data_IF_831099603532
#
_entry.id   IF_831099603532
#
_cell.length_a   1.000
_cell.length_b   1.000
_cell.length_c   1.000
_cell.angle_alpha   90.00
_cell.angle_beta   90.00
_cell.angle_gamma   90.00
#
_symmetry.space_group_name_H-M   'P 1'
#
loop_
_entity.id
_entity.type
_entity.pdbx_description
1 polymer ?
#
# COMPACT_ATOMS: atom_id res chain seq x y z
N UNK A 1 -3.72 21.14 32.97
CA UNK A 1 -4.08 21.32 31.62
C UNK A 1 -3.32 21.58 30.45
N UNK A 2 -2.31 20.63 30.05
CA UNK A 2 -1.85 20.29 29.13
C UNK A 2 -1.85 18.75 28.71
N UNK A 3 -1.98 17.61 29.25
CA UNK A 3 -2.28 16.39 28.90
C UNK A 3 -3.43 16.38 27.26
N UNK A 4 -4.70 17.37 27.73
CA UNK A 4 -5.44 16.89 26.21
C UNK A 4 -5.25 17.69 24.66
N UNK A 5 -3.65 18.36 24.87
CA UNK A 5 -3.53 19.10 23.52
C UNK A 5 -2.29 17.63 22.77
N UNK A 6 -1.64 16.83 23.81
CA UNK A 6 -0.48 16.11 23.14
C UNK A 6 -2.01 14.57 22.90
N UNK A 7 -2.95 14.36 23.15
CA UNK A 7 -3.82 13.36 22.75
C UNK A 7 -4.67 13.41 21.06
N UNK A 8 -4.47 14.96 20.90
CA UNK A 8 -5.27 15.27 19.68
C UNK A 8 -4.25 15.36 18.61
N UNK A 9 -2.99 15.67 19.08
CA UNK A 9 -1.87 15.32 17.70
C UNK A 9 -1.36 14.20 17.24
N UNK A 10 -1.34 13.32 18.37
CA UNK A 10 -1.18 11.83 18.33
C UNK A 10 -2.46 11.44 17.10
N UNK A 11 -3.97 11.20 17.77
CA UNK A 11 -5.22 11.03 17.07
C UNK A 11 -4.93 11.66 15.73
N UNK A 12 -4.40 13.37 15.42
CA UNK A 12 -4.34 13.63 14.16
C UNK A 12 -3.37 13.41 13.54
N UNK A 13 -2.13 12.32 13.79
CA UNK A 13 -0.93 11.75 12.92
C UNK A 13 -1.26 10.53 12.67
N UNK A 14 -2.05 9.54 13.50
CA UNK A 14 -3.01 8.28 13.63
C UNK A 14 -3.92 7.98 12.44
N UNK A 15 -4.67 9.27 12.47
CA UNK A 15 -5.81 9.20 11.38
C UNK A 15 -5.04 9.78 10.12
N UNK A 16 -4.05 10.47 9.57
CA UNK A 16 -3.49 10.47 8.07
C UNK A 16 -2.80 9.41 7.70
N UNK A 17 -2.22 8.66 8.16
CA UNK A 17 -2.06 7.46 7.81
C UNK A 17 -2.41 6.12 7.24
N UNK A 18 -3.97 6.36 7.99
CA UNK A 18 -5.20 5.54 7.69
C UNK A 18 -5.74 5.69 6.46
N UNK A 19 -5.78 7.70 6.36
CA UNK A 19 -6.58 7.99 5.05
C UNK A 19 -5.70 7.75 3.81
N UNK A 20 -4.31 8.21 4.03
CA UNK A 20 -3.32 7.68 2.35
C UNK A 20 -3.68 5.86 2.09
N UNK A 21 -3.82 5.23 3.06
CA UNK A 21 -4.36 3.97 2.93
C UNK A 21 -5.24 3.71 2.78
N UNK A 22 -6.59 3.89 2.86
CA UNK A 22 -8.09 4.46 2.39
C UNK A 22 -7.93 4.00 0.87
N UNK A 23 -7.62 2.90 0.52
CA UNK A 23 -7.85 2.46 -0.76
C UNK A 23 -9.02 1.85 -1.23
N UNK A 24 -10.13 2.51 -1.96
CA UNK A 24 -11.42 2.32 -2.73
C UNK A 24 -10.84 1.17 -3.25
N UNK A 25 -11.50 -0.11 -2.78
CA UNK A 25 -11.41 -1.04 -3.74
C UNK A 25 -11.55 -1.65 -5.16
N UNK A 26 -11.22 -0.40 -6.00
CA UNK A 26 -11.56 -1.01 -7.37
C UNK A 26 -10.64 0.28 -8.29
N UNK A 27 -9.54 0.18 -7.90
CA UNK A 27 -8.39 0.95 -8.54
C UNK A 27 -7.48 -0.42 -9.07
N UNK A 28 -8.09 -1.19 -10.42
CA UNK A 28 -7.37 -1.54 -11.31
C UNK A 28 -5.86 -1.47 -11.96
N UNK A 29 -6.05 0.07 -11.94
CA UNK A 29 -4.77 0.19 -12.28
C UNK A 29 -3.51 1.26 -11.74
N UNK A 30 -2.57 0.63 -11.51
CA UNK A 30 -1.47 1.00 -10.56
C UNK A 30 -0.87 2.51 -10.76
N UNK A 31 -1.22 2.93 -12.42
CA UNK A 31 -0.72 4.29 -12.99
C UNK A 31 -2.09 5.88 -12.37
N UNK A 32 -3.38 4.71 -12.57
CA UNK A 32 -4.41 5.83 -12.02
C UNK A 32 -4.36 5.72 -10.43
N UNK A 33 -3.56 5.09 -9.97
CA UNK A 33 -3.40 5.34 -8.54
C UNK A 33 -2.61 6.30 -8.12
N UNK A 34 -1.78 6.40 -8.48
CA UNK A 34 -0.13 7.26 -8.67
C UNK A 34 -0.53 9.20 -9.16
N UNK A 35 -0.92 8.41 -10.45
CA UNK A 35 -1.84 10.05 -10.80
C UNK A 35 -2.78 10.54 -9.64
N UNK A 36 -3.68 9.85 -9.29
CA UNK A 36 -4.50 10.86 -8.35
C UNK A 36 -3.73 11.28 -6.69
N UNK A 37 -2.82 10.29 -6.13
CA UNK A 37 -2.10 10.53 -5.40
C UNK A 37 -1.15 11.86 -5.38
N UNK A 38 -0.84 12.06 -6.48
CA UNK A 38 0.22 13.14 -7.57
C UNK A 38 -1.20 14.00 -7.44
N UNK A 39 -1.63 14.21 -7.64
CA UNK A 39 -2.66 15.82 -7.80
C UNK A 39 -3.13 15.95 -6.33
N UNK A 40 -3.39 14.90 -5.55
CA UNK A 40 -3.88 15.28 -4.06
C UNK A 40 -2.87 15.85 -2.85
N UNK A 41 -1.24 15.42 -3.57
CA UNK A 41 -0.33 16.35 -2.83
C UNK A 41 0.09 17.50 -3.16
N UNK A 42 0.12 17.33 -4.66
CA UNK A 42 0.64 18.88 -5.58
C UNK A 42 -0.59 19.38 -5.40
N UNK A 43 -1.75 19.44 -4.71
CA UNK A 43 -3.02 20.55 -4.31
C UNK A 43 -3.05 20.86 -2.92
N UNK A 44 -2.19 19.89 -2.29
CA UNK A 44 -2.24 20.16 -0.83
C UNK A 44 -1.04 21.26 -0.41
N UNK A 45 -0.09 21.18 -1.21
CA UNK A 45 1.21 21.84 -1.04
C UNK A 45 1.44 23.20 -1.56
N UNK A 46 1.74 23.97 -1.10
CA UNK A 46 2.28 25.31 -1.20
C UNK A 46 3.27 25.76 -1.71
N UNK A 47 3.92 24.84 -2.16
CA UNK A 47 5.66 24.66 -2.85
C UNK A 47 4.69 23.70 -3.91
N UNK A 48 5.10 23.91 -5.34
CA UNK A 48 4.81 23.52 -6.56
C UNK A 48 5.72 23.49 -7.18
N UNK A 49 6.66 22.23 -7.13
CA UNK A 49 7.26 21.79 -7.52
C UNK A 49 6.86 21.42 -9.16
N UNK A 50 7.59 21.10 -10.76
CA UNK A 50 7.78 20.41 -11.17
C UNK A 50 7.23 19.41 -11.04
N UNK A 51 6.31 18.25 -12.08
CA UNK A 51 6.19 17.20 -11.87
C UNK A 51 7.31 16.15 -12.21
N UNK A 52 8.55 16.69 -12.94
CA UNK A 52 9.61 15.64 -13.08
C UNK A 52 10.73 15.39 -11.65
N UNK A 53 10.39 16.39 -10.86
CA UNK A 53 10.94 16.42 -9.61
C UNK A 53 9.88 15.40 -8.40
N UNK A 54 8.91 14.68 -9.24
CA UNK A 54 8.39 14.00 -8.03
C UNK A 54 8.40 12.70 -8.71
N UNK A 55 9.37 12.39 -9.86
CA UNK A 55 9.46 11.17 -10.40
C UNK A 55 8.14 10.74 -11.52
N UNK A 56 7.81 12.23 -12.58
CA UNK A 56 6.73 12.30 -13.43
C UNK A 56 7.52 12.96 -14.84
N UNK A 57 7.09 12.21 -15.78
CA UNK A 57 7.67 12.32 -17.26
C UNK A 57 6.27 12.81 -18.25
N UNK A 58 6.67 13.55 -18.47
CA UNK A 58 5.58 13.83 -20.17
C UNK A 58 5.87 13.37 -21.18
N UNK A 59 5.35 12.75 -21.80
CA UNK A 59 5.35 11.87 -22.83
C UNK A 59 3.93 12.14 -23.80
N UNK A 60 3.82 12.52 -25.13
CA UNK A 60 2.78 12.46 -25.89
C UNK A 60 2.00 12.55 -25.67
N UNK A 61 1.84 14.41 -24.65
CA UNK A 61 0.79 15.01 -24.26
C UNK A 61 0.15 14.14 -22.62
N UNK A 62 0.84 13.58 -22.14
CA UNK A 62 0.13 11.96 -21.09
C UNK A 62 1.59 12.84 -20.20
N UNK A 63 1.01 12.69 -18.42
CA UNK A 63 1.91 13.29 -17.99
C UNK A 63 2.25 11.61 -17.54
N UNK A 64 2.96 10.71 -17.38
CA UNK A 64 3.22 8.85 -16.59
C UNK A 64 4.47 9.01 -15.53
N UNK A 65 4.00 8.16 -14.70
CA UNK A 65 4.94 8.36 -13.77
C UNK A 65 6.43 7.26 -14.31
N UNK A 66 7.27 8.01 -13.93
CA UNK A 66 8.57 7.36 -14.15
C UNK A 66 8.73 6.37 -13.64
N UNK A 67 9.22 5.03 -14.37
CA UNK A 67 9.22 4.07 -13.50
C UNK A 67 10.82 3.76 -13.67
N UNK A 68 11.13 2.62 -12.34
CA UNK A 68 12.50 2.47 -12.22
C UNK A 68 12.60 1.00 -13.15
N UNK A 69 13.95 1.26 -14.21
CA UNK A 69 14.53 -0.13 -14.59
C UNK A 69 14.94 -1.00 -13.84
N UNK A 70 15.39 -0.92 -13.01
CA UNK A 70 16.20 -1.88 -11.47
C UNK A 70 14.92 -2.35 -10.72
N UNK A 71 15.40 -3.61 -10.77
CA UNK A 71 14.38 -4.44 -9.59
C UNK A 71 14.60 -3.93 -8.29
N UNK A 72 13.63 -4.00 -7.62
CA UNK A 72 13.41 -3.25 -6.21
C UNK A 72 14.10 -3.57 -5.17
N UNK A 73 14.75 -4.43 -5.43
CA UNK A 73 16.12 -5.58 -4.39
C UNK A 73 16.42 -6.35 -5.27
N UNK A 74 17.52 -6.71 -4.61
CA UNK A 74 18.64 -7.72 -4.98
C UNK A 74 18.28 -8.91 -5.42
N UNK A 75 17.81 -9.52 -6.51
CA UNK A 75 17.35 -11.01 -6.30
C UNK A 75 17.35 -12.39 -5.23
N UNK A 76 18.94 -12.03 -4.91
CA UNK A 76 19.15 -12.86 -3.88
C UNK A 76 18.29 -12.34 -2.56
N UNK A 77 18.04 -11.54 -2.30
CA UNK A 77 16.69 -10.74 -1.17
C UNK A 77 15.76 -11.51 -1.66
N UNK A 78 14.99 -11.09 -2.26
CA UNK A 78 13.90 -11.38 -3.12
C UNK A 78 13.54 -13.06 -2.87
N UNK A 79 14.32 -13.91 -3.68
CA UNK A 79 14.57 -15.16 -3.32
C UNK A 79 14.45 -15.61 -2.08
N UNK A 80 15.35 -15.06 -0.99
CA UNK A 80 14.95 -15.20 0.16
C UNK A 80 13.52 -14.98 1.11
N UNK A 81 13.12 -13.48 0.61
CA UNK A 81 11.82 -13.48 1.45
C UNK A 81 10.77 -13.53 0.71
N UNK A 82 10.74 -14.29 -0.06
CA UNK A 82 9.14 -14.20 -1.32
C UNK A 82 9.67 -16.21 -1.36
N UNK A 83 8.29 -16.76 -1.24
CA UNK A 83 8.25 -18.44 -1.67
C UNK A 83 8.41 -18.38 -3.68
N UNK A 84 9.11 -19.10 -3.85
CA UNK A 84 9.20 -19.10 -5.55
C UNK A 84 9.10 -20.78 -5.61
N UNK A 85 8.68 -21.47 -4.69
CA UNK A 85 8.12 -22.93 -4.58
C UNK A 85 7.95 -23.29 -3.67
N UNK A 86 6.35 -24.63 -3.18
CA UNK A 86 5.91 -24.71 -2.37
C UNK A 86 6.18 -25.27 -1.51
N UNK A 87 7.45 -26.15 -1.47
CA UNK A 87 8.59 -26.67 -0.49
C UNK A 87 9.76 -26.03 -0.13
N UNK A 88 10.26 -25.95 1.16
CA UNK A 88 11.42 -25.30 1.82
C UNK A 88 11.43 -23.48 1.25
N UNK A 89 10.20 -23.23 1.48
CA UNK A 89 10.17 -21.29 1.24
C UNK A 89 10.66 -20.79 2.12
N UNK A 90 11.45 -19.42 1.71
CA UNK A 90 12.22 -19.01 2.52
C UNK A 90 11.43 -17.89 3.66
N UNK A 91 10.16 -17.45 3.09
CA UNK A 91 9.63 -16.85 4.11
C UNK A 91 9.81 -17.71 5.48
N UNK A 92 9.53 -19.13 6.00
CA UNK A 92 8.91 -19.51 6.85
C UNK A 92 10.67 -19.95 7.00
N UNK A 93 11.63 -20.28 6.21
CA UNK A 93 13.02 -19.81 6.51
C UNK A 93 13.23 -19.27 7.63
N UNK A 94 12.83 -17.85 7.10
CA UNK A 94 13.69 -16.47 7.48
C UNK A 94 12.29 -16.01 8.89
N UNK A 95 11.72 -16.74 9.70
CA UNK A 95 10.65 -16.87 10.24
C UNK A 95 9.43 -15.38 9.50
N UNK A 96 9.35 -15.36 8.22
CA UNK A 96 8.34 -15.00 8.29
C UNK A 96 6.59 -15.25 7.48
N UNK A 97 5.40 -15.17 7.61
CA UNK A 97 4.65 -15.36 6.84
C UNK A 97 4.44 -15.60 5.65
N UNK A 98 4.28 -15.53 4.49
CA UNK A 98 3.39 -16.04 3.15
C UNK A 98 2.50 -14.81 3.19
N UNK A 99 2.69 -13.83 1.72
CA UNK A 99 1.87 -13.26 1.60
C UNK A 99 1.64 -13.03 0.34
N UNK A 100 0.66 -12.62 -0.42
CA UNK A 100 0.26 -12.70 -1.61
C UNK A 100 1.37 -12.20 -2.49
N UNK A 101 2.38 -11.60 -2.06
CA UNK A 101 3.87 -11.79 -2.95
C UNK A 101 4.33 -12.78 -2.98
N UNK A 102 4.29 -13.77 -2.13
CA UNK A 102 4.96 -14.68 -3.31
C UNK A 102 4.86 -15.56 -4.01
N UNK A 103 4.98 -16.20 -5.34
CA UNK A 103 5.15 -16.63 -6.26
C UNK A 103 3.80 -17.63 -6.03
N UNK A 104 4.51 -19.02 -5.51
CA UNK A 104 3.58 -19.74 -5.65
C UNK A 104 3.07 -20.86 -4.05
N UNK A 105 3.14 -19.40 -2.79
CA UNK A 105 2.70 -19.87 -1.47
C UNK A 105 1.11 -18.90 -1.73
N UNK A 106 0.31 -18.79 -2.65
CA UNK A 106 -0.70 -18.07 -2.80
C UNK A 106 -2.00 -18.81 -2.28
N UNK A 107 -2.66 -17.94 -1.35
CA UNK A 107 -3.74 -18.73 -0.79
C UNK A 107 -4.19 -19.76 0.29
N UNK A 108 -5.10 -20.15 0.10
CA UNK A 108 -5.61 -21.50 0.89
C UNK A 108 -4.38 -22.66 0.83
N UNK A 109 -3.79 -23.06 -0.33
CA UNK A 109 -2.98 -24.12 -0.11
C UNK A 109 -1.90 -23.91 0.64
N UNK A 110 -1.19 -22.46 0.98
CA UNK A 110 0.12 -22.10 1.53
C UNK A 110 -0.05 -22.88 3.52
N UNK A 111 1.19 -23.40 3.18
CA UNK A 111 1.33 -24.14 4.94
C UNK A 111 2.25 -23.03 6.09
N UNK A 112 1.88 -21.83 5.55
CA UNK A 112 2.58 -20.77 6.03
C UNK A 112 2.16 -19.74 5.37
N UNK A 113 0.61 -19.34 5.73
CA UNK A 113 -0.46 -18.32 5.31
C UNK A 113 -0.23 -17.15 6.09
N UNK A 114 0.06 -15.88 5.85
CA UNK A 114 -0.48 -14.35 6.27
C UNK A 114 -1.09 -14.54 7.52
N UNK A 115 -1.30 -14.41 8.80
CA UNK A 115 -3.01 -14.60 9.78
C UNK A 115 -3.72 -13.43 8.92
N UNK A 116 -5.21 -14.18 8.77
CA UNK A 116 -6.06 -13.47 7.85
C UNK A 116 -6.68 -12.20 9.39
N UNK A 117 -6.46 -11.14 8.78
CA UNK A 117 -7.02 -10.19 9.78
C UNK A 117 -8.10 -10.30 9.37
N UNK A 118 -9.35 -10.65 10.45
CA UNK A 118 -10.15 -11.01 10.35
C UNK A 118 -11.37 -9.29 10.32
N UNK A 119 -11.19 -8.61 9.05
CA UNK A 119 -12.09 -7.48 9.22
C UNK A 119 -13.48 -7.99 9.95
N UNK A 120 -14.11 -7.58 11.04
CA UNK A 120 -15.64 -7.74 11.07
C UNK A 120 -16.34 -6.78 10.28
N UNK A 121 -16.79 -7.99 9.65
CA UNK A 121 -17.77 -6.69 8.59
C UNK A 121 -18.69 -6.00 9.40
N UNK A 122 -18.44 -4.41 9.67
CA UNK A 122 -19.66 -4.05 10.59
C UNK A 122 -21.13 -3.99 9.52
N UNK A 123 -21.99 -4.56 9.85
CA UNK A 123 -22.84 -4.70 9.44
C UNK A 123 -23.94 -3.30 9.41
N UNK A 124 -23.61 -2.26 8.21
CA UNK A 124 -24.12 -0.83 7.91
C UNK A 124 -25.68 -1.49 8.15
N UNK A 125 -25.89 -1.45 9.32
CA UNK A 125 -27.77 -1.16 9.95
C UNK A 125 -28.37 -0.15 9.75
N UNK A 126 -28.97 0.16 7.97
CA UNK A 126 -29.18 1.45 7.73
C UNK A 126 -30.74 0.98 8.15
N UNK A 127 -31.17 1.95 9.08
CA UNK A 127 -32.45 2.21 9.94
C UNK A 127 -32.17 3.56 10.17
N UNK A 128 -32.64 4.27 8.79
CA UNK A 128 -33.55 5.81 8.76
C UNK A 128 -34.87 5.30 8.98
N UNK A 129 -35.51 5.46 10.19
CA UNK A 129 -36.93 5.80 10.48
C UNK A 129 -37.45 7.23 10.17
N UNK A 130 -38.51 6.99 9.73
CA UNK A 130 -39.18 7.68 9.09
C UNK A 130 -40.26 8.85 10.05
#
# INVERSE_FOLDING_TARGET
>A
MISFQLSHYCYFSMTCTLTLYADPQKIKNLNTLRYHSFIKATAQNSCKKPPEEWGWKYECGILTPETMTQLPAPQSLLKMIFCTYKTGCGCRKNGLSCTVACLECNGNSCNNPSPLIKINKIDDDDNVDR
#
